data_IF_569550844956
#
_entry.id   IF_569550844956
#
_cell.length_a   1.000
_cell.length_b   1.000
_cell.length_c   1.000
_cell.angle_alpha   90.00
_cell.angle_beta   90.00
_cell.angle_gamma   90.00
#
_symmetry.space_group_name_H-M   'P 1'
#
loop_
_entity.id
_entity.type
_entity.pdbx_description
1 polymer ?
#
# COMPACT_ATOMS: atom_id res chain seq x y z
N UNK A 1 8.57 19.73 -4.67
CA UNK A 1 9.50 18.92 -4.02
C UNK A 1 9.15 17.87 -4.45
N UNK A 2 10.38 17.32 -4.50
CA UNK A 2 10.25 15.84 -4.63
C UNK A 2 10.44 14.69 -3.14
N UNK A 3 9.46 14.06 -3.50
CA UNK A 3 9.33 12.99 -1.94
C UNK A 3 10.85 11.92 -1.88
N UNK A 4 10.86 12.10 -2.95
CA UNK A 4 12.37 10.26 -2.59
C UNK A 4 13.38 11.13 -2.12
N UNK A 5 13.74 12.31 -2.95
CA UNK A 5 15.23 13.20 -2.27
C UNK A 5 14.50 13.94 -1.21
N UNK A 6 13.49 14.62 -0.61
CA UNK A 6 13.24 15.15 0.16
C UNK A 6 12.60 14.99 1.49
N UNK A 7 11.96 13.94 1.10
CA UNK A 7 11.12 13.20 2.39
C UNK A 7 12.25 11.90 2.85
N UNK A 8 11.29 10.94 1.58
CA UNK A 8 11.90 9.04 1.81
C UNK A 8 13.49 8.85 2.11
N UNK A 9 14.61 9.94 1.57
CA UNK A 9 15.78 9.31 1.72
C UNK A 9 16.22 9.96 3.08
N UNK A 10 16.06 10.70 3.82
CA UNK A 10 16.06 11.56 4.68
C UNK A 10 15.07 10.50 5.95
N UNK A 11 13.85 10.49 6.10
CA UNK A 11 12.95 10.25 6.89
C UNK A 11 13.11 8.38 7.08
N UNK A 12 13.50 7.65 5.84
CA UNK A 12 12.45 6.52 6.05
C UNK A 12 13.65 5.30 5.53
N UNK A 13 14.35 5.81 4.04
CA UNK A 13 15.15 4.72 3.82
C UNK A 13 16.17 4.03 4.58
N UNK A 14 16.51 4.33 5.60
CA UNK A 14 17.85 4.07 6.65
C UNK A 14 17.00 3.21 7.29
N UNK A 15 15.91 3.56 7.93
CA UNK A 15 15.01 2.81 8.39
C UNK A 15 14.39 1.54 7.83
N UNK A 16 14.00 0.98 6.49
CA UNK A 16 13.74 0.25 6.18
C UNK A 16 14.39 -0.99 5.72
N UNK A 17 16.04 -0.87 6.20
CA UNK A 17 16.34 -2.18 6.13
C UNK A 17 16.51 -2.41 4.49
N UNK A 18 16.25 -3.89 4.59
CA UNK A 18 16.59 -4.54 3.05
C UNK A 18 15.22 -4.01 2.48
N UNK A 19 14.24 -3.26 2.73
CA UNK A 19 13.09 -3.20 1.96
C UNK A 19 13.23 -1.92 1.50
N UNK A 20 14.14 -0.91 2.05
CA UNK A 20 14.51 0.24 1.27
C UNK A 20 14.59 0.61 -0.04
N UNK A 21 15.32 0.08 -0.87
CA UNK A 21 15.53 -0.34 -2.38
C UNK A 21 14.00 -0.52 -2.97
N UNK A 22 13.51 -1.20 -2.72
CA UNK A 22 12.07 -1.70 -3.03
C UNK A 22 10.90 -0.14 -3.26
N UNK A 23 11.15 0.38 -1.29
CA UNK A 23 10.30 1.37 -1.86
C UNK A 23 10.88 2.63 -2.22
N UNK A 24 12.04 2.80 -2.36
CA UNK A 24 12.54 3.92 -3.25
C UNK A 24 11.95 3.65 -4.67
N UNK A 25 12.06 2.87 -5.16
CA UNK A 25 11.75 2.43 -6.64
C UNK A 25 10.08 2.59 -6.61
N UNK A 26 9.75 2.19 -6.06
CA UNK A 26 7.93 2.43 -5.79
C UNK A 26 7.56 4.43 -5.97
N UNK A 27 8.39 4.92 -5.11
CA UNK A 27 8.16 6.20 -5.24
C UNK A 27 8.81 7.15 -6.33
N UNK A 28 9.90 6.51 -7.14
CA UNK A 28 10.75 6.71 -8.06
C UNK A 28 9.86 6.56 -9.50
N UNK A 29 9.33 5.55 -9.41
CA UNK A 29 8.29 5.31 -10.41
C UNK A 29 6.78 6.40 -9.90
N UNK A 30 6.14 6.58 -9.20
CA UNK A 30 4.86 6.92 -8.93
C UNK A 30 5.63 8.53 -9.12
N UNK A 31 6.67 9.20 -9.03
CA UNK A 31 7.34 10.62 -9.49
C UNK A 31 7.38 10.72 -10.92
N UNK A 32 7.59 9.38 -11.80
CA UNK A 32 8.07 9.38 -13.09
C UNK A 32 6.48 9.34 -14.06
N UNK A 33 5.39 9.08 -13.17
CA UNK A 33 4.27 8.93 -13.75
C UNK A 33 3.62 10.59 -14.49
N UNK A 34 4.41 11.67 -13.48
CA UNK A 34 3.89 12.62 -13.39
C UNK A 34 2.63 13.15 -13.64
N UNK A 35 1.87 12.62 -13.11
CA UNK A 35 0.65 12.22 -12.49
C UNK A 35 0.13 13.12 -11.50
N UNK A 36 -0.95 14.25 -11.51
CA UNK A 36 -1.75 14.73 -10.66
C UNK A 36 -2.63 14.03 -9.90
N UNK A 37 -2.58 12.89 -8.76
CA UNK A 37 -3.95 12.53 -7.67
C UNK A 37 -3.17 11.10 -8.36
N UNK A 38 -2.20 10.24 -7.99
CA UNK A 38 -1.90 9.11 -8.33
C UNK A 38 -3.08 7.94 -7.11
N UNK A 39 -3.15 6.89 -7.64
CA UNK A 39 -4.26 5.93 -6.49
C UNK A 39 -3.31 4.85 -6.42
N UNK A 40 -2.83 4.57 -5.39
CA UNK A 40 -2.32 3.91 -4.42
C UNK A 40 -3.25 2.48 -3.42
N UNK A 41 -3.16 1.34 -3.95
CA UNK A 41 -4.19 0.70 -3.16
C UNK A 41 -2.81 -0.30 -2.60
N UNK A 42 -3.33 -0.56 -0.98
CA UNK A 42 -2.45 -1.35 -0.12
C UNK A 42 -3.74 -2.35 0.96
N UNK A 43 -2.86 -3.98 0.76
CA UNK A 43 -3.59 -4.82 1.35
C UNK A 43 -2.27 -5.07 2.50
N UNK A 44 -2.99 -5.47 3.80
CA UNK A 44 -1.78 -5.34 5.08
C UNK A 44 -1.67 -3.99 5.66
N UNK A 45 -2.27 -3.67 6.80
CA UNK A 45 -1.56 -2.38 7.42
C UNK A 45 -1.10 -2.21 8.27
N UNK A 46 -0.51 -1.33 8.79
CA UNK A 46 0.74 -0.97 9.90
C UNK A 46 -0.33 -1.06 10.96
N UNK A 47 0.89 -2.13 11.56
CA UNK A 47 0.28 -2.79 13.09
C UNK A 47 0.79 -2.85 13.88
N UNK A 48 2.23 -2.22 14.21
CA UNK A 48 3.05 -2.43 15.36
C UNK A 48 3.36 -0.66 15.34
N UNK A 49 4.33 -0.10 16.32
CA UNK A 49 5.40 0.79 16.48
C UNK A 49 6.48 0.35 15.77
N UNK A 50 7.07 1.29 15.12
CA UNK A 50 8.71 0.90 14.95
C UNK A 50 8.93 -0.26 14.25
N UNK A 51 8.86 -0.99 13.97
CA UNK A 51 9.03 -2.45 13.00
C UNK A 51 9.37 -2.16 11.63
N UNK A 52 10.24 -1.04 11.24
CA UNK A 52 10.52 -0.35 9.84
C UNK A 52 11.13 -1.48 9.01
N UNK A 53 11.80 -2.63 9.35
CA UNK A 53 12.54 -3.99 8.83
C UNK A 53 11.47 -4.49 8.48
N UNK A 54 10.62 -5.00 9.37
CA UNK A 54 10.16 -6.40 9.53
C UNK A 54 8.22 -6.13 8.72
N UNK A 55 7.54 -5.25 9.16
CA UNK A 55 5.94 -5.44 9.17
C UNK A 55 5.76 -3.48 9.12
N UNK A 56 4.85 -3.31 8.21
CA UNK A 56 3.86 -3.03 8.14
C UNK A 56 3.90 -1.17 8.04
N UNK A 57 5.04 -0.69 7.63
CA UNK A 57 5.15 0.72 8.26
C UNK A 57 4.83 1.10 6.38
N UNK A 58 4.60 0.42 5.46
CA UNK A 58 4.11 1.01 4.42
C UNK A 58 3.17 2.06 4.38
N UNK A 59 2.26 1.44 5.46
CA UNK A 59 0.63 2.54 5.31
C UNK A 59 1.16 3.93 5.29
N UNK A 60 2.33 4.23 6.92
CA UNK A 60 2.58 5.32 7.05
C UNK A 60 3.28 6.13 5.75
N UNK A 61 4.04 5.31 4.92
CA UNK A 61 5.46 5.98 3.94
C UNK A 61 4.44 6.25 2.57
N UNK A 62 3.10 5.52 2.63
CA UNK A 62 1.89 6.15 1.20
C UNK A 62 1.55 7.40 1.87
N UNK A 63 0.72 7.30 2.93
CA UNK A 63 0.07 8.37 3.87
C UNK A 63 0.80 9.65 3.66
N UNK A 64 2.52 9.81 3.94
CA UNK A 64 2.91 10.76 4.18
C UNK A 64 3.41 11.51 2.11
N UNK A 65 2.95 10.21 1.28
CA UNK A 65 3.47 10.46 -0.05
C UNK A 65 2.15 11.24 -0.67
N UNK A 66 0.64 10.77 -0.21
CA UNK A 66 -0.37 11.66 -0.70
C UNK A 66 -0.91 12.10 -0.53
N UNK A 67 -0.22 12.98 1.10
CA UNK A 67 -0.42 13.77 2.10
C UNK A 67 0.68 15.10 0.98
N UNK A 68 1.58 14.96 0.70
CA UNK A 68 2.43 15.85 -0.50
C UNK A 68 1.89 16.22 -1.31
N UNK A 69 1.52 15.06 -2.98
CA UNK A 69 1.15 15.12 -3.85
C UNK A 69 -0.03 15.70 -4.19
N UNK A 70 -0.83 14.79 -3.22
CA UNK A 70 -2.50 14.73 -3.31
C UNK A 70 -2.58 12.76 -4.00
N UNK A 71 -4.01 12.65 -4.30
CA UNK A 71 -4.25 11.55 -4.71
C UNK A 71 -5.15 10.56 -3.77
N UNK A 72 -5.12 9.05 -4.09
CA UNK A 72 -5.83 8.19 -3.37
C UNK A 72 -5.04 7.49 -2.72
N UNK A 73 -4.95 7.00 -1.43
CA UNK A 73 -4.73 6.04 -0.74
C UNK A 73 -5.89 5.26 -0.17
N UNK A 74 -5.48 4.07 -0.57
CA UNK A 74 -6.71 3.17 0.50
C UNK A 74 -5.98 1.75 0.80
N UNK A 75 -5.88 1.45 2.17
CA UNK A 75 -5.30 0.75 3.10
C UNK A 75 -6.45 -0.47 3.56
N UNK A 76 -6.28 -1.68 3.28
CA UNK A 76 -7.54 -2.85 3.96
C UNK A 76 -6.45 -3.65 4.67
N UNK A 77 -7.11 -4.05 5.90
CA UNK A 77 -7.12 -4.89 7.05
C UNK A 77 -7.95 -5.28 7.19
N UNK A 78 -8.20 -7.06 7.60
CA UNK A 78 -8.71 -7.80 8.53
C UNK A 78 -9.48 -7.46 9.77
N UNK A 79 -8.04 -7.40 10.67
CA UNK A 79 -8.28 -7.23 12.30
C UNK A 79 -8.50 -5.97 12.56
N UNK A 80 -9.33 -5.32 13.23
CA UNK A 80 -10.25 -4.16 13.91
C UNK A 80 -8.94 -3.15 14.76
N UNK A 81 -7.90 -3.81 15.70
CA UNK A 81 -7.20 -3.66 16.39
C UNK A 81 -6.39 -2.40 15.51
N UNK A 82 -5.62 -3.20 13.78
CA UNK A 82 -4.73 -2.95 13.34
C UNK A 82 -5.38 -1.52 12.64
N UNK A 83 -6.46 -1.32 12.09
CA UNK A 83 -7.13 -0.58 11.57
C UNK A 83 -7.04 0.62 12.95
N UNK A 84 -7.67 0.17 14.15
CA UNK A 84 -7.27 1.30 14.89
C UNK A 84 -6.31 1.83 15.46
N UNK A 85 -5.20 1.32 15.12
CA UNK A 85 -3.39 1.63 15.26
C UNK A 85 -3.45 2.39 13.82
N UNK A 86 -3.46 2.00 13.15
CA UNK A 86 -3.43 2.54 11.64
C UNK A 86 -4.10 4.20 11.63
N UNK A 87 -5.32 4.32 12.39
CA UNK A 87 -5.81 5.65 12.57
C UNK A 87 -5.22 6.55 12.78
N UNK A 88 -4.74 5.98 14.30
CA UNK A 88 -3.76 6.80 14.87
C UNK A 88 -2.46 7.88 14.54
N UNK A 89 -2.15 7.05 13.56
CA UNK A 89 -0.87 7.06 12.59
C UNK A 89 -0.98 7.66 11.49
N UNK A 90 -1.97 8.09 10.56
CA UNK A 90 -1.95 8.55 8.82
C UNK A 90 -3.08 9.66 9.36
N UNK A 91 -3.15 10.04 7.95
CA UNK A 91 -3.99 11.85 8.36
C UNK A 91 -5.68 11.02 8.03
N UNK A 92 -6.27 12.12 7.70
CA UNK A 92 -7.27 12.10 7.50
C UNK A 92 -7.88 11.92 5.43
N UNK A 93 -7.12 11.70 4.93
CA UNK A 93 -7.02 11.50 3.55
C UNK A 93 -6.63 10.32 3.39
N UNK A 94 -6.17 9.49 3.93
CA UNK A 94 -6.11 8.03 3.73
C UNK A 94 -7.21 6.88 4.07
N UNK A 95 -8.03 6.35 3.60
CA UNK A 95 -8.58 5.84 3.17
C UNK A 95 -8.74 3.98 4.10
N UNK A 96 -9.23 3.17 5.47
CA UNK A 96 -8.95 2.77 6.05
C UNK A 96 -10.42 1.71 5.96
N UNK A 97 -10.29 0.38 4.91
CA UNK A 97 -11.02 -0.52 5.23
C UNK A 97 -10.92 -1.65 6.37
N UNK A 98 -11.45 -1.93 7.44
CA UNK A 98 -11.94 -3.13 8.13
C UNK A 98 -12.55 -4.47 7.37
N UNK A 99 -12.02 -5.46 6.68
CA UNK A 99 -12.71 -6.39 5.99
C UNK A 99 -11.62 -7.33 5.82
N UNK A 100 -12.06 -8.18 4.71
CA UNK A 100 -11.43 -9.58 4.29
C UNK A 100 -10.63 -8.73 3.41
N UNK A 101 -9.66 -8.89 2.62
CA UNK A 101 -8.76 -7.92 1.43
C UNK A 101 -9.69 -8.55 0.18
N UNK A 102 -10.16 -9.54 0.06
CA UNK A 102 -10.26 -10.19 -1.13
C UNK A 102 -11.90 -9.56 -1.49
N UNK A 103 -12.79 -9.73 -0.80
CA UNK A 103 -14.10 -8.71 -0.24
C UNK A 103 -13.96 -7.21 -0.37
N UNK A 104 -13.07 -6.77 0.05
CA UNK A 104 -13.02 -5.36 -0.28
C UNK A 104 -12.61 -4.91 -1.71
N UNK A 105 -11.73 -5.77 -1.81
CA UNK A 105 -11.08 -5.72 -3.78
C UNK A 105 -11.87 -5.61 -4.58
N UNK A 106 -13.24 -6.92 -3.81
CA UNK A 106 -14.16 -7.24 -5.26
C UNK A 106 -15.05 -6.11 -5.30
N UNK A 107 -15.47 -5.54 -3.77
CA UNK A 107 -16.54 -4.20 -4.04
C UNK A 107 -15.66 -2.86 -4.68
N UNK A 108 -14.44 -2.61 -4.41
CA UNK A 108 -13.66 -1.66 -4.86
C UNK A 108 -13.44 -1.81 -6.61
N UNK A 109 -13.20 -2.88 -7.08
CA UNK A 109 -13.18 -3.33 -8.57
C UNK A 109 -14.76 -3.17 -9.17
N UNK A 110 -15.34 -2.91 -8.61
CA UNK A 110 -16.90 -3.07 -9.48
C UNK A 110 -17.67 -1.20 -9.22
N UNK A 111 -16.65 -0.95 -7.81
CA UNK A 111 -17.88 0.56 -8.03
C UNK A 111 -16.97 1.93 -8.67
N UNK A 112 -17.33 2.23 -9.93
CA UNK A 112 -17.11 2.99 -10.82
C UNK A 112 -16.10 4.58 -10.31
N UNK A 113 -17.03 4.73 -9.24
CA UNK A 113 -16.54 6.26 -8.75
C UNK A 113 -14.58 5.54 -8.48
N UNK A 114 -14.28 4.75 -7.96
CA UNK A 114 -13.11 3.99 -7.82
C UNK A 114 -11.58 4.46 -8.84
N UNK A 115 -11.11 5.39 -8.65
CA UNK A 115 -9.99 5.48 -10.01
C UNK A 115 -9.22 4.20 -10.26
N UNK A 116 -8.59 3.83 -11.24
CA UNK A 116 -7.60 3.04 -12.18
C UNK A 116 -6.48 3.22 -10.58
N UNK A 117 -6.04 2.24 -10.98
CA UNK A 117 -4.49 1.93 -10.04
C UNK A 117 -3.31 2.56 -10.66
N UNK A 118 -2.44 2.93 -9.54
CA UNK A 118 -1.12 2.99 -10.42
C UNK A 118 0.05 2.26 -9.23
N UNK A 119 -0.64 2.10 -8.64
CA UNK A 119 0.55 1.12 -7.24
C UNK A 119 -0.29 0.37 -6.26
N UNK A 120 -0.34 -0.95 -6.82
CA UNK A 120 -1.35 -1.86 -5.86
C UNK A 120 0.56 -2.79 -5.11
N UNK A 121 0.20 -2.61 -3.82
CA UNK A 121 0.83 -3.49 -2.85
C UNK A 121 0.28 -4.25 -2.09
N UNK A 122 0.84 -5.55 -2.38
CA UNK A 122 -0.23 -6.84 -1.71
C UNK A 122 1.04 -7.25 -0.41
N UNK A 123 0.50 -7.24 0.81
CA UNK A 123 1.46 -7.63 1.80
C UNK A 123 0.05 -7.92 2.98
N UNK A 124 -1.05 -8.33 2.55
CA UNK A 124 -1.90 -8.90 3.83
C UNK A 124 -1.67 -10.38 4.71
N UNK A 125 -0.77 -11.23 3.88
CA UNK A 125 -0.84 -12.63 4.12
C UNK A 125 0.82 -12.43 4.53
N UNK A 126 1.14 -13.32 5.69
CA UNK A 126 2.49 -13.54 6.05
C UNK A 126 3.18 -14.57 5.15
N UNK A 127 4.28 -14.47 4.52
CA UNK A 127 5.04 -15.65 4.11
C UNK A 127 5.43 -16.34 5.02
N UNK A 128 5.06 -17.64 5.36
CA UNK A 128 6.16 -18.86 5.57
C UNK A 128 6.70 -19.37 4.42
N UNK A 129 8.23 -19.14 5.32
CA UNK A 129 9.13 -19.70 3.68
C UNK A 129 9.04 -21.68 3.73
N UNK A 130 7.91 -22.37 4.70
CA UNK A 130 8.35 -23.40 4.92
C UNK A 130 7.20 -24.56 3.81
N UNK A 131 6.10 -23.05 3.40
CA UNK A 131 4.62 -23.23 2.95
C UNK A 131 4.35 -22.22 2.49
N UNK A 132 5.12 -21.54 1.13
CA UNK A 132 4.78 -20.40 0.61
C UNK A 132 3.06 -20.24 0.05
N UNK A 133 2.70 -21.67 -0.08
CA UNK A 133 1.82 -21.98 -1.13
C UNK A 133 0.47 -20.73 -0.88
N UNK A 134 0.34 -20.79 0.61
CA UNK A 134 -1.00 -20.57 0.99
C UNK A 134 -1.09 -18.36 0.91
N UNK A 135 0.27 -17.80 1.07
CA UNK A 135 0.43 -16.62 0.78
C UNK A 135 0.28 -16.45 -0.51
N UNK A 136 0.75 -17.32 -1.46
CA UNK A 136 0.74 -16.81 -2.75
C UNK A 136 -0.71 -17.23 -3.26
N UNK A 137 -1.47 -18.25 -2.82
CA UNK A 137 -2.75 -18.13 -3.37
C UNK A 137 -4.16 -17.30 -2.78
N UNK A 138 -3.26 -16.36 -1.78
CA UNK A 138 -4.15 -15.10 -0.92
C UNK A 138 -3.57 -14.14 -1.69
N UNK A 139 -3.02 -13.46 -2.48
CA UNK A 139 -2.34 -12.50 -3.26
C UNK A 139 -2.56 -12.99 -4.74
N UNK A 140 -2.67 -13.98 -5.03
CA UNK A 140 -2.95 -14.12 -6.38
C UNK A 140 -5.00 -14.29 -6.74
N UNK A 141 -6.07 -14.34 -5.60
CA UNK A 141 -6.97 -14.10 -5.70
C UNK A 141 -7.51 -12.56 -4.74
N UNK A 142 -6.30 -11.87 -4.30
CA UNK A 142 -6.54 -10.49 -4.43
C UNK A 142 -6.27 -9.57 -5.73
N UNK A 143 -5.47 -9.98 -6.36
CA UNK A 143 -5.00 -10.00 -7.59
C UNK A 143 -6.16 -9.72 -9.04
N UNK A 144 -6.60 -11.10 -8.80
CA UNK A 144 -8.00 -11.40 -9.63
C UNK A 144 -9.20 -10.69 -9.36
N UNK A 145 -9.37 -10.30 -7.70
CA UNK A 145 -10.35 -9.44 -7.27
C UNK A 145 -10.18 -7.98 -7.70
N UNK A 146 -9.22 -7.50 -7.81
CA UNK A 146 -9.21 -5.93 -8.40
C UNK A 146 -8.24 -5.70 -9.47
N UNK A 147 -8.44 -7.17 -10.47
CA UNK A 147 -7.88 -6.95 -12.60
C UNK A 147 -8.67 -5.89 -12.77
N UNK A 148 -10.00 -5.58 -12.83
CA UNK A 148 -10.88 -4.74 -13.19
C UNK A 148 -10.55 -2.80 -12.95
N UNK A 149 -9.30 -3.04 -12.05
CA UNK A 149 -9.03 -1.65 -11.79
C UNK A 149 -7.43 -1.71 -12.33
N UNK A 150 -7.19 -2.19 -12.71
CA UNK A 150 -5.31 -2.89 -13.24
C UNK A 150 -5.92 -2.05 -14.67
N UNK A 151 -4.46 -1.53 -14.94
CA UNK A 151 -4.29 -1.26 -16.46
C UNK A 151 -2.80 -0.89 -16.81
N UNK A 152 -2.74 -0.85 -18.61
CA UNK A 152 -1.25 -1.03 -18.41
C UNK A 152 -0.43 0.64 -17.60
N UNK A 153 1.11 0.29 -17.18
CA UNK A 153 1.15 1.14 -16.18
C UNK A 153 1.27 0.58 -14.63
N UNK A 154 0.31 -0.26 -14.22
CA UNK A 154 -0.09 -0.37 -13.08
C UNK A 154 1.05 -0.87 -12.55
N UNK A 155 1.98 -0.61 -11.44
CA UNK A 155 3.00 -1.44 -10.56
C UNK A 155 2.29 -2.38 -9.66
N UNK A 156 2.56 -3.22 -9.59
CA UNK A 156 2.29 -4.61 -8.71
C UNK A 156 3.22 -4.87 -7.55
N UNK A 157 3.35 -5.16 -6.30
CA UNK A 157 4.60 -4.57 -5.83
C UNK A 157 4.07 -6.39 -4.50
#
# INVERSE_FOLDING_TARGET
MNFVIDIFNKSYYFKLGKRRDTFQKIFEYLESLDKKNPTILETGIARTNENWEGDGMSTLIFDDYINLVGGNFTSIDIEPSNINFAKSKVSSKSNLICSDSVIALHKISRDKAYPMIDVLYLDSFDLDWNNPIPSSFHHMKELLAIYPKIQKGTLIV
#
